data_IF_350346062242
#
_entry.id   IF_350346062242
#
_cell.length_a   1.000
_cell.length_b   1.000
_cell.length_c   1.000
_cell.angle_alpha   90.00
_cell.angle_beta   90.00
_cell.angle_gamma   90.00
#
_symmetry.space_group_name_H-M   'P 1'
#
loop_
_entity.id
_entity.type
_entity.pdbx_description
1 polymer ?
#
# COMPACT_ATOMS: atom_id res chain seq x y z
N UNK A 1 -51.07 -17.14 34.68
CA UNK A 1 -49.15 -17.96 34.86
C UNK A 1 -48.85 -18.48 33.46
N UNK A 2 -48.19 -17.25 32.74
CA UNK A 2 -47.72 -18.14 31.48
C UNK A 2 -46.26 -17.15 31.38
N UNK A 3 -45.20 -17.40 31.42
CA UNK A 3 -44.15 -16.88 31.69
C UNK A 3 -43.52 -15.76 30.95
N UNK A 4 -43.17 -14.73 31.41
CA UNK A 4 -42.36 -13.17 30.79
C UNK A 4 -41.23 -13.25 31.02
N UNK A 5 -39.77 -14.64 30.80
CA UNK A 5 -38.42 -14.26 30.38
C UNK A 5 -38.39 -14.75 29.49
N UNK A 6 -36.66 -14.20 28.88
CA UNK A 6 -36.46 -14.40 27.90
C UNK A 6 -36.95 -14.21 26.01
N UNK A 7 -36.75 -13.48 25.70
CA UNK A 7 -37.08 -12.90 24.44
C UNK A 7 -35.26 -11.77 24.64
N UNK A 8 -34.21 -11.88 24.73
CA UNK A 8 -33.47 -11.67 24.22
C UNK A 8 -32.77 -11.67 22.54
N UNK A 9 -33.26 -11.24 22.08
CA UNK A 9 -32.98 -11.63 19.65
C UNK A 9 -32.20 -10.27 19.66
N UNK A 10 -31.53 -10.51 18.82
CA UNK A 10 -30.36 -9.73 17.94
C UNK A 10 -31.01 -8.40 17.62
N UNK A 11 -30.69 -7.36 18.59
CA UNK A 11 -30.17 -5.80 18.07
C UNK A 11 -29.28 -6.15 17.19
N UNK A 12 -29.84 -6.02 15.84
CA UNK A 12 -29.22 -6.18 14.70
C UNK A 12 -28.21 -4.69 14.41
N UNK A 13 -27.27 -4.35 15.23
CA UNK A 13 -26.65 -3.38 15.00
C UNK A 13 -26.92 -2.87 13.06
N UNK A 14 -27.77 -1.79 13.08
CA UNK A 14 -27.63 -1.54 11.94
C UNK A 14 -26.24 0.05 12.11
N UNK A 15 -25.38 -0.68 11.39
CA UNK A 15 -24.28 -0.08 11.02
C UNK A 15 -23.99 1.19 10.12
N UNK A 16 -25.48 1.58 9.71
CA UNK A 16 -25.65 2.70 8.82
C UNK A 16 -25.31 4.00 9.83
N UNK A 17 -24.67 4.99 9.85
CA UNK A 17 -24.60 5.60 10.74
C UNK A 17 -25.76 6.71 10.79
N UNK A 18 -26.92 7.21 11.64
CA UNK A 18 -28.07 7.84 11.47
C UNK A 18 -27.42 9.60 10.76
N UNK A 19 -26.59 9.78 10.66
CA UNK A 19 -26.09 10.59 9.88
C UNK A 19 -25.79 10.81 8.42
N UNK A 20 -25.96 9.21 7.50
CA UNK A 20 -25.65 8.92 6.25
C UNK A 20 -27.06 8.81 5.80
N UNK A 21 -28.56 8.10 6.38
CA UNK A 21 -29.69 8.28 5.87
C UNK A 21 -30.24 9.35 5.07
N UNK A 22 -29.87 10.64 5.16
CA UNK A 22 -29.77 12.19 4.62
C UNK A 22 -28.63 12.83 3.85
N UNK A 23 -27.97 11.78 3.42
CA UNK A 23 -26.25 12.53 2.94
C UNK A 23 -27.22 13.05 1.48
N UNK A 24 -27.07 14.27 1.03
CA UNK A 24 -27.73 14.22 -0.50
C UNK A 24 -26.34 14.73 -0.87
N UNK A 25 -26.42 14.45 -2.25
CA UNK A 25 -25.37 15.49 -3.55
C UNK A 25 -25.08 16.97 -3.02
N UNK A 26 -25.96 17.69 -2.36
CA UNK A 26 -25.86 18.81 -2.44
C UNK A 26 -25.03 18.87 -1.10
N UNK A 27 -25.07 18.48 -0.12
CA UNK A 27 -24.79 18.64 1.29
C UNK A 27 -23.00 17.90 1.03
N UNK A 28 -22.24 17.29 -0.23
CA UNK A 28 -21.25 17.03 -0.27
C UNK A 28 -20.80 18.03 -0.71
N UNK A 29 -21.35 18.24 -1.90
CA UNK A 29 -20.29 19.91 -2.98
C UNK A 29 -20.81 21.12 -1.78
N UNK A 30 -21.53 21.21 -0.81
CA UNK A 30 -20.96 22.40 0.27
C UNK A 30 -20.28 22.02 1.09
N UNK A 31 -20.13 20.78 1.50
CA UNK A 31 -18.66 20.49 2.58
C UNK A 31 -17.45 20.81 1.90
N UNK A 32 -17.41 19.83 0.45
CA UNK A 32 -16.00 20.29 -0.43
C UNK A 32 -16.06 21.95 -0.47
N UNK A 33 -17.04 22.69 -0.71
CA UNK A 33 -16.87 24.24 -0.99
C UNK A 33 -16.80 25.15 0.07
N UNK A 34 -17.32 24.90 0.94
CA UNK A 34 -17.23 25.98 2.33
C UNK A 34 -16.11 25.15 3.82
N UNK A 35 -15.90 23.48 3.50
CA UNK A 35 -15.09 23.08 4.77
C UNK A 35 -16.74 22.62 5.56
N UNK A 36 -17.77 23.10 5.94
CA UNK A 36 -18.85 22.95 6.60
C UNK A 36 -19.18 21.78 6.77
N UNK A 37 -18.91 20.52 7.81
CA UNK A 37 -19.81 19.54 7.68
C UNK A 37 -17.92 18.33 7.33
N UNK A 38 -17.44 19.04 6.86
CA UNK A 38 -15.89 18.52 6.65
C UNK A 38 -15.17 18.06 7.85
N UNK A 39 -15.11 17.40 8.10
CA UNK A 39 -14.26 16.98 9.37
C UNK A 39 -12.58 16.76 8.89
N UNK A 40 -11.97 15.87 7.83
CA UNK A 40 -11.01 15.99 7.41
C UNK A 40 -11.31 14.66 5.80
N UNK A 41 -9.80 14.51 5.92
CA UNK A 41 -9.58 13.87 4.93
C UNK A 41 -8.74 12.28 5.56
N UNK A 42 -8.46 11.15 4.49
CA UNK A 42 -7.73 9.71 5.29
C UNK A 42 -7.11 9.75 3.65
N UNK A 43 -5.77 9.62 3.99
CA UNK A 43 -4.52 9.82 2.93
C UNK A 43 -3.46 8.54 3.38
N UNK A 44 -2.82 8.70 2.00
CA UNK A 44 -1.16 7.44 2.41
C UNK A 44 -0.31 8.77 2.73
N UNK A 45 0.54 7.91 3.58
CA UNK A 45 1.52 9.07 3.34
C UNK A 45 2.18 8.99 2.29
N UNK A 46 2.77 10.05 1.93
CA UNK A 46 3.29 10.55 0.21
C UNK A 46 4.63 9.54 0.66
N UNK A 47 5.33 9.46 1.29
CA UNK A 47 6.66 8.86 1.45
C UNK A 47 6.66 7.02 0.55
N UNK A 48 5.47 6.26 0.75
CA UNK A 48 4.91 5.42 0.43
C UNK A 48 4.46 5.27 -0.90
N UNK A 49 4.67 6.56 -1.70
CA UNK A 49 4.10 7.01 -3.14
C UNK A 49 5.27 6.53 -4.44
N UNK A 50 5.25 6.05 -5.12
CA UNK A 50 6.49 4.89 -6.23
C UNK A 50 7.53 6.17 -6.85
N UNK A 51 6.27 7.28 -6.97
CA UNK A 51 7.12 8.63 -7.48
C UNK A 51 7.29 9.86 -6.57
N UNK A 52 7.86 9.39 -5.36
CA UNK A 52 7.34 10.41 -4.28
C UNK A 52 8.89 11.18 -3.87
N UNK A 53 9.94 10.44 -4.17
CA UNK A 53 11.44 11.14 -4.19
C UNK A 53 11.63 10.95 -5.93
N UNK A 54 12.78 12.08 -6.02
CA UNK A 54 13.64 11.76 -6.78
C UNK A 54 14.25 10.11 -7.22
N UNK A 55 14.56 9.71 -8.39
CA UNK A 55 15.51 8.02 -8.40
C UNK A 55 15.35 7.84 -9.69
N UNK A 56 16.31 6.59 -9.30
CA UNK A 56 16.80 5.96 -10.38
C UNK A 56 16.69 4.02 -10.10
N UNK A 57 15.53 3.68 -10.50
CA UNK A 57 16.02 2.12 -9.99
C UNK A 57 16.52 1.49 -10.12
N UNK A 58 17.13 1.33 -11.42
CA UNK A 58 18.21 0.30 -11.74
C UNK A 58 19.43 0.11 -11.04
N UNK A 59 19.52 1.58 -10.06
CA UNK A 59 21.03 1.42 -9.43
C UNK A 59 20.43 1.96 -7.90
N UNK A 60 19.27 1.41 -7.49
CA UNK A 60 18.52 1.83 -5.88
C UNK A 60 18.66 3.28 -5.41
N UNK A 61 18.91 3.94 -5.84
CA UNK A 61 19.16 5.70 -6.02
C UNK A 61 17.78 6.63 -5.81
N UNK A 62 17.48 7.04 -4.36
CA UNK A 62 16.09 7.30 -4.27
C UNK A 62 16.69 8.95 -3.24
N UNK A 63 16.58 10.11 -3.34
CA UNK A 63 17.29 11.32 -3.11
C UNK A 63 15.71 12.17 -3.25
N UNK A 64 15.58 12.71 -1.84
CA UNK A 64 14.98 13.96 -1.52
C UNK A 64 15.73 15.24 -2.76
N UNK A 65 14.75 16.49 -2.83
CA UNK A 65 14.94 17.06 -4.03
C UNK A 65 16.24 17.76 -3.87
N UNK A 66 16.69 18.33 -2.20
CA UNK A 66 17.47 18.78 -1.86
C UNK A 66 18.92 18.21 -2.19
N UNK A 67 18.78 16.84 -1.94
CA UNK A 67 20.21 15.98 -1.89
C UNK A 67 20.42 15.76 -3.62
N UNK A 68 19.43 16.07 -4.68
CA UNK A 68 18.98 15.81 -6.38
C UNK A 68 20.11 16.84 -6.38
N UNK A 69 20.42 18.15 -6.05
CA UNK A 69 20.61 19.49 -6.33
C UNK A 69 22.15 19.46 -6.37
N UNK A 70 22.41 18.22 -4.94
CA UNK A 70 24.09 18.62 -4.81
C UNK A 70 24.64 17.22 -5.72
N UNK A 71 24.09 16.61 -6.55
CA UNK A 71 24.18 15.71 -7.81
C UNK A 71 23.71 16.35 -8.72
N UNK A 72 23.73 17.30 -9.15
CA UNK A 72 23.06 17.87 -10.20
C UNK A 72 22.35 17.27 -10.69
N UNK A 73 21.01 16.52 -10.59
CA UNK A 73 20.42 16.05 -11.00
C UNK A 73 20.77 14.79 -12.05
N UNK A 74 22.10 14.17 -11.07
CA UNK A 74 22.43 12.80 -11.82
C UNK A 74 22.51 11.60 -10.98
N UNK A 75 22.50 10.28 -11.22
CA UNK A 75 22.43 9.11 -10.12
C UNK A 75 24.45 9.13 -10.14
N UNK A 76 24.61 9.18 -9.10
CA UNK A 76 26.05 9.02 -8.73
C UNK A 76 26.98 7.88 -9.05
N UNK A 77 26.22 6.69 -9.69
CA UNK A 77 26.71 5.15 -9.80
C UNK A 77 26.30 5.19 -11.44
N UNK A 78 25.77 5.83 -12.03
CA UNK A 78 25.67 5.06 -14.04
C UNK A 78 25.77 6.46 -14.79
N UNK A 79 25.67 7.44 -13.76
CA UNK A 79 25.41 8.93 -14.30
C UNK A 79 24.59 9.50 -15.10
N UNK A 80 23.93 8.83 -15.07
CA UNK A 80 22.20 8.90 -16.02
C UNK A 80 21.18 9.99 -15.12
N UNK A 81 20.21 10.67 -16.08
CA UNK A 81 19.39 11.82 -15.48
C UNK A 81 18.67 10.72 -14.19
N UNK A 82 18.45 11.34 -13.24
CA UNK A 82 17.21 10.83 -12.21
C UNK A 82 15.94 11.58 -12.80
N UNK A 83 14.70 9.59 -12.86
CA UNK A 83 13.36 10.01 -12.51
C UNK A 83 13.13 11.50 -11.28
N UNK A 84 12.42 12.83 -11.88
CA UNK A 84 12.15 13.48 -11.23
C UNK A 84 11.15 12.97 -10.08
N UNK A 85 10.61 13.21 -8.73
CA UNK A 85 9.51 12.90 -8.19
C UNK A 85 9.22 13.98 -7.81
N UNK A 86 7.62 13.64 -7.24
CA UNK A 86 6.25 14.76 -6.88
C UNK A 86 6.93 15.56 -5.91
N UNK A 87 7.91 15.00 -4.77
CA UNK A 87 8.52 16.45 -3.76
C UNK A 87 9.11 16.76 -4.18
N UNK A 88 9.85 16.95 -5.71
CA UNK A 88 10.85 17.73 -6.20
C UNK A 88 10.26 18.95 -7.23
N UNK A 89 8.76 18.52 -7.91
CA UNK A 89 7.75 19.38 -8.33
C UNK A 89 7.16 20.61 -6.94
N UNK A 90 6.84 19.72 -5.69
CA UNK A 90 6.15 20.39 -4.73
C UNK A 90 7.27 21.79 -4.42
N UNK A 91 8.44 21.15 -3.98
CA UNK A 91 9.52 22.06 -3.83
C UNK A 91 9.67 23.69 -4.41
N UNK A 92 10.11 22.70 -5.98
CA UNK A 92 10.04 23.78 -7.23
C UNK A 92 8.31 25.14 -7.19
N UNK A 93 7.42 24.61 -6.66
CA UNK A 93 6.12 25.18 -6.29
C UNK A 93 5.74 26.24 -5.06
N UNK A 94 6.66 25.30 -4.43
CA UNK A 94 6.51 25.80 -2.82
C UNK A 94 6.91 27.41 -3.03
N UNK A 95 5.56 27.93 -2.17
CA UNK A 95 6.26 29.83 -1.67
C UNK A 95 7.75 29.76 -1.07
N UNK A 96 8.16 30.83 -0.83
CA UNK A 96 9.24 30.69 -0.26
C UNK A 96 9.24 31.21 1.27
N UNK A 97 7.90 31.34 1.86
CA UNK A 97 7.13 31.56 3.15
C UNK A 97 6.52 30.01 3.84
N UNK A 98 6.20 29.58 3.16
CA UNK A 98 5.87 27.93 3.17
C UNK A 98 7.13 26.45 3.22
N UNK A 99 7.59 26.47 4.35
CA UNK A 99 8.93 25.93 4.65
C UNK A 99 8.32 24.09 4.43
N UNK A 100 9.08 23.00 4.22
CA UNK A 100 8.65 21.58 4.59
C UNK A 100 7.55 21.68 5.82
N UNK A 101 6.43 20.69 5.95
CA UNK A 101 5.82 20.99 7.31
C UNK A 101 5.12 22.30 7.71
N UNK A 102 5.15 23.23 6.46
CA UNK A 102 4.22 24.48 6.92
C UNK A 102 2.60 23.66 6.33
N UNK A 103 2.04 24.07 7.65
CA UNK A 103 0.26 24.17 7.76
C UNK A 103 -0.37 25.24 7.93
N UNK A 104 -1.30 25.42 7.23
CA UNK A 104 -2.26 26.44 6.97
C UNK A 104 -2.91 26.42 8.41
N UNK A 105 -3.26 27.65 8.65
CA UNK A 105 -3.82 27.42 10.29
C UNK A 105 -5.25 27.29 9.96
N UNK A 106 -5.99 27.58 8.97
CA UNK A 106 -7.32 26.63 8.72
C UNK A 106 -7.62 25.64 7.98
N UNK A 107 -5.97 24.91 7.77
CA UNK A 107 -6.06 23.25 7.07
C UNK A 107 -6.80 22.30 7.97
N UNK A 108 -8.03 21.94 7.29
CA UNK A 108 -8.41 20.76 7.55
C UNK A 108 -7.63 19.59 8.03
N UNK A 109 -8.34 18.24 9.15
CA UNK A 109 -7.09 17.40 9.58
C UNK A 109 -7.41 16.13 8.11
N UNK A 110 -6.30 15.88 8.42
CA UNK A 110 -5.92 14.23 7.91
C UNK A 110 -5.15 13.10 8.80
N UNK A 111 -5.85 11.95 7.61
CA UNK A 111 -4.84 11.00 8.70
C UNK A 111 -4.19 10.44 7.73
N UNK A 112 -3.22 10.13 7.56
CA UNK A 112 -2.35 9.02 7.10
C UNK A 112 -2.16 7.51 7.56
N UNK A 113 -3.12 6.97 6.51
CA UNK A 113 -3.17 5.42 6.81
C UNK A 113 -2.57 4.46 5.71
N UNK A 114 -2.22 3.35 6.21
CA UNK A 114 -1.76 2.36 5.20
C UNK A 114 -3.02 1.56 5.18
N UNK A 115 -3.19 0.35 3.58
CA UNK A 115 -4.55 -0.51 4.27
C UNK A 115 -4.02 -1.25 5.14
N UNK A 116 -5.18 -1.55 5.85
CA UNK A 116 -5.12 -3.10 6.69
C UNK A 116 -4.13 -4.45 5.84
N UNK A 117 -4.85 -4.93 4.90
CA UNK A 117 -3.80 -5.51 4.25
C UNK A 117 -2.80 -5.87 3.60
N UNK A 118 -1.70 -4.36 3.63
CA UNK A 118 -0.44 -3.86 3.56
C UNK A 118 0.38 -4.08 5.24
N UNK A 119 -0.49 -4.06 6.46
CA UNK A 119 -0.19 -4.40 7.56
C UNK A 119 -0.02 -5.78 8.18
N UNK A 120 -0.73 -6.83 7.21
CA UNK A 120 -1.22 -8.13 7.55
C UNK A 120 0.33 -8.60 6.66
N UNK A 121 0.27 -8.07 5.37
CA UNK A 121 1.53 -8.98 4.08
C UNK A 121 2.51 -8.61 5.05
N UNK A 122 3.40 -7.17 6.04
CA UNK A 122 3.98 -7.19 6.63
C UNK A 122 4.40 -7.88 7.67
N UNK A 123 3.42 -8.03 8.62
CA UNK A 123 3.34 -8.83 9.83
C UNK A 123 3.91 -10.31 9.45
N UNK A 124 3.19 -10.95 7.89
CA UNK A 124 3.17 -12.05 7.57
C UNK A 124 4.63 -12.45 7.10
N UNK A 125 5.13 -11.55 6.50
CA UNK A 125 6.24 -11.50 5.82
C UNK A 125 5.77 -12.38 4.05
N UNK A 126 5.04 -11.97 3.64
CA UNK A 126 3.90 -12.70 2.74
C UNK A 126 3.30 -11.65 1.78
N UNK A 127 3.60 -11.50 0.10
CA UNK A 127 2.66 -10.50 -0.72
C UNK A 127 1.44 -10.20 -0.18
N UNK A 128 0.98 -9.26 -0.29
CA UNK A 128 -0.40 -8.66 -0.11
C UNK A 128 -1.32 -9.68 -1.11
N UNK A 129 -1.00 -10.29 -1.95
CA UNK A 129 -1.77 -10.85 -2.99
C UNK A 129 -2.07 -12.44 -2.50
N UNK A 130 -1.20 -13.30 -1.38
CA UNK A 130 -1.45 -14.11 -0.68
C UNK A 130 -2.61 -14.29 -0.18
N UNK A 131 -2.94 -15.84 -0.25
CA UNK A 131 -4.19 -16.14 0.83
C UNK A 131 -4.27 -15.91 2.09
N UNK A 132 -3.07 -16.15 3.19
CA UNK A 132 -3.22 -16.33 4.38
C UNK A 132 -3.40 -14.53 4.79
N UNK A 133 -2.66 -13.70 3.80
CA UNK A 133 -3.18 -11.58 3.66
C UNK A 133 -4.93 -11.96 3.45
N UNK A 134 -5.24 -12.43 2.87
CA UNK A 134 -6.51 -11.84 2.70
C UNK A 134 -7.23 -13.22 3.64
N UNK A 135 -7.40 -14.17 4.15
CA UNK A 135 -7.90 -15.17 5.19
C UNK A 135 -8.06 -14.08 6.38
N UNK A 136 -6.48 -13.60 7.12
CA UNK A 136 -6.59 -12.70 8.12
C UNK A 136 -7.50 -11.63 7.87
N UNK A 137 -7.30 -10.98 6.87
CA UNK A 137 -8.15 -9.67 6.49
C UNK A 137 -9.64 -9.93 6.40
N UNK A 138 -9.94 -10.98 5.97
CA UNK A 138 -11.43 -11.46 5.98
C UNK A 138 -12.17 -11.86 7.19
N UNK A 139 -11.15 -12.37 7.94
CA UNK A 139 -11.19 -12.56 9.49
C UNK A 139 -11.75 -11.20 10.22
N UNK A 140 -10.48 -10.61 10.09
CA UNK A 140 -10.83 -8.80 10.68
C UNK A 140 -12.11 -8.25 10.39
N UNK A 141 -12.44 -8.10 9.25
CA UNK A 141 -13.87 -7.30 8.69
C UNK A 141 -15.01 -7.91 8.92
N UNK A 142 -15.08 -9.61 9.12
CA UNK A 142 -15.97 -10.10 10.09
C UNK A 142 -16.07 -10.14 10.95
N UNK A 143 -15.68 -9.80 11.87
CA UNK A 143 -15.36 -9.52 13.43
C UNK A 143 -15.54 -7.94 13.58
N UNK A 144 -15.30 -7.14 13.34
CA UNK A 144 -15.19 -5.46 13.27
C UNK A 144 -15.97 -4.70 12.51
N UNK A 145 -16.52 -5.65 11.42
CA UNK A 145 -17.58 -5.03 10.24
C UNK A 145 -16.76 -4.48 9.36
N UNK A 146 -15.72 -3.24 9.70
CA UNK A 146 -15.18 -2.80 8.10
C UNK A 146 -13.31 -2.19 8.55
N UNK A 147 -12.70 -1.88 7.61
CA UNK A 147 -10.95 -1.46 7.49
C UNK A 147 -11.33 -0.46 8.09
N UNK A 148 -11.59 0.85 7.73
CA UNK A 148 -11.30 2.09 8.86
C UNK A 148 -12.08 2.10 9.92
N UNK A 149 -13.16 1.08 10.58
CA UNK A 149 -13.33 0.79 11.54
C UNK A 149 -11.83 -0.04 12.63
N UNK A 150 -11.65 -0.66 11.82
CA UNK A 150 -10.63 -1.62 12.40
C UNK A 150 -9.22 -0.39 12.60
N UNK A 151 -9.14 -0.12 11.60
CA UNK A 151 -7.84 1.30 11.55
C UNK A 151 -7.96 2.00 13.09
N UNK A 152 -9.39 2.84 12.93
CA UNK A 152 -9.30 3.82 13.80
C UNK A 152 -10.13 3.98 14.86
N UNK A 153 -10.79 2.47 15.30
CA UNK A 153 -11.43 2.80 16.27
C UNK A 153 -11.43 1.47 17.15
N UNK A 154 -10.89 0.20 16.45
CA UNK A 154 -11.06 -0.93 17.69
C UNK A 154 -10.08 -0.90 18.58
N UNK A 155 -10.00 -1.24 19.85
CA UNK A 155 -9.07 -0.98 21.11
C UNK A 155 -8.09 -1.92 20.60
N UNK A 156 -6.80 -1.65 21.09
CA UNK A 156 -5.55 -2.46 20.94
C UNK A 156 -6.34 -3.86 21.80
N UNK A 157 -6.94 -4.02 22.97
CA UNK A 157 -6.85 -5.05 23.53
C UNK A 157 -7.98 -6.04 22.90
N UNK A 158 -8.59 -5.18 21.82
CA UNK A 158 -9.38 -6.18 21.31
C UNK A 158 -9.09 -6.95 19.73
N UNK A 159 -7.75 -5.69 19.57
CA UNK A 159 -7.30 -5.87 18.21
C UNK A 159 -6.38 -7.69 18.52
N UNK A 160 -5.95 -7.61 19.71
CA UNK A 160 -5.09 -8.06 19.98
C UNK A 160 -5.62 -9.88 20.08
N UNK A 161 -7.00 -9.90 21.05
CA UNK A 161 -7.82 -11.20 21.31
C UNK A 161 -8.03 -11.84 19.68
N UNK A 162 -8.53 -10.72 18.81
CA UNK A 162 -8.93 -11.19 17.35
C UNK A 162 -7.32 -11.97 16.65
N UNK A 163 -6.34 -10.89 16.77
CA UNK A 163 -5.10 -11.31 15.80
C UNK A 163 -4.07 -11.68 16.68
N UNK A 164 -2.88 -10.88 16.76
CA UNK A 164 -1.72 -10.82 17.53
C UNK A 164 -1.30 -9.67 17.93
N UNK A 165 0.01 -9.36 18.80
CA UNK A 165 -0.04 -8.15 19.64
C UNK A 165 0.66 -7.80 18.01
N UNK A 166 1.69 -8.36 17.82
CA UNK A 166 2.18 -7.66 16.35
C UNK A 166 1.09 -6.87 15.31
N UNK A 167 0.24 -7.45 14.92
CA UNK A 167 -0.70 -6.61 14.23
C UNK A 167 -1.35 -5.34 14.96
N UNK A 168 -1.56 -6.04 16.09
CA UNK A 168 -2.26 -5.02 17.37
C UNK A 168 -0.86 -3.61 16.98
N UNK A 169 0.10 -3.73 17.66
CA UNK A 169 0.84 -2.60 17.49
C UNK A 169 1.00 -1.73 15.98
N UNK A 170 0.86 -2.47 15.21
CA UNK A 170 1.32 -1.84 13.70
C UNK A 170 0.30 -1.28 13.71
N UNK A 171 -1.27 -1.74 13.97
CA UNK A 171 -2.82 -1.01 13.48
C UNK A 171 -2.74 0.60 14.92
N UNK A 172 -2.26 0.20 15.76
CA UNK A 172 -1.90 1.56 16.29
C UNK A 172 -1.13 2.46 16.32
N UNK A 173 0.03 2.11 15.92
CA UNK A 173 1.09 3.24 15.25
C UNK A 173 0.33 3.86 13.75
N UNK A 174 -0.19 2.57 13.04
CA UNK A 174 -0.71 3.35 11.93
C UNK A 174 -1.85 4.52 12.12
N UNK A 175 -2.75 3.99 13.23
CA UNK A 175 -4.07 4.82 13.26
C UNK A 175 -3.73 6.50 14.19
N UNK A 176 -2.16 6.29 14.88
CA UNK A 176 -1.41 7.71 15.17
C UNK A 176 -0.52 8.30 14.24
N UNK A 177 -0.36 7.44 12.86
CA UNK A 177 0.59 8.27 12.24
C UNK A 177 2.29 8.31 12.24
N UNK A 178 2.69 6.64 13.54
CA UNK A 178 3.98 7.05 14.01
C UNK A 178 5.12 5.80 13.03
N UNK A 179 4.25 5.50 11.69
CA UNK A 179 5.22 4.45 10.57
C UNK A 179 5.90 5.01 10.54
N UNK A 180 7.00 4.75 9.96
CA UNK A 180 7.56 4.97 9.10
C UNK A 180 8.19 4.69 7.95
N UNK A 181 8.80 5.77 7.17
CA UNK A 181 8.74 5.28 5.66
C UNK A 181 10.24 5.21 5.14
N UNK A 182 10.22 4.31 4.35
CA UNK A 182 11.45 4.94 3.03
C UNK A 182 10.88 5.02 2.07
N UNK A 183 11.29 6.60 1.33
CA UNK A 183 10.56 6.92 0.11
C UNK A 183 10.60 6.02 -0.95
N UNK A 184 9.63 6.18 -1.74
CA UNK A 184 9.59 5.22 -3.03
C UNK A 184 9.76 6.32 -4.06
N UNK A 185 10.36 5.73 -5.09
CA UNK A 185 11.01 6.98 -6.17
C UNK A 185 11.20 5.66 -7.29
N UNK A 186 10.96 6.19 -8.62
CA UNK A 186 11.44 6.12 -10.12
C UNK A 186 10.92 4.32 -10.26
N UNK A 187 9.29 4.45 -9.67
CA UNK A 187 8.05 3.48 -10.06
C UNK A 187 8.29 2.44 -8.85
N UNK A 188 9.28 2.40 -7.80
CA UNK A 188 9.55 1.84 -6.57
C UNK A 188 8.30 2.45 -5.78
N UNK A 189 7.43 1.55 -4.93
CA UNK A 189 7.00 2.30 -3.49
C UNK A 189 8.01 2.09 -2.73
N UNK A 190 7.42 3.29 -1.90
CA UNK A 190 8.03 3.30 -0.29
C UNK A 190 7.50 2.04 0.78
N UNK A 191 8.53 1.46 1.79
CA UNK A 191 8.93 0.72 2.32
C UNK A 191 8.36 1.67 3.88
N UNK A 192 7.96 0.60 4.33
CA UNK A 192 7.78 0.52 5.82
C UNK A 192 8.87 0.03 6.69
N UNK A 193 9.47 0.51 7.76
CA UNK A 193 10.40 0.79 8.55
C UNK A 193 10.27 0.57 10.00
N UNK A 194 9.71 -1.06 10.09
CA UNK A 194 10.13 -0.95 12.00
C UNK A 194 11.50 -2.21 12.42
N UNK A 195 11.84 -1.64 13.45
CA UNK A 195 12.62 -2.23 14.72
C UNK A 195 14.33 -2.57 13.31
N UNK A 196 14.39 -1.11 12.74
CA UNK A 196 15.51 -1.67 11.63
C UNK A 196 15.60 -2.53 11.06
N UNK A 197 14.84 -3.23 10.41
CA UNK A 197 14.14 -3.59 9.49
C UNK A 197 13.51 -3.09 8.17
N UNK A 198 13.98 -2.88 6.64
CA UNK A 198 12.97 -2.89 5.66
C UNK A 198 11.91 -3.90 5.30
N UNK A 199 10.77 -3.44 5.13
CA UNK A 199 9.66 -4.57 4.37
C UNK A 199 9.40 -3.60 3.14
N UNK A 200 9.15 -4.20 1.54
CA UNK A 200 8.96 -4.31 0.89
C UNK A 200 7.83 -5.10 0.01
N UNK A 201 7.09 -4.91 -0.70
CA UNK A 201 6.48 -6.12 -1.56
C UNK A 201 7.09 -6.75 -2.99
N UNK A 202 8.58 -6.12 -2.98
CA UNK A 202 9.70 -6.81 -3.86
C UNK A 202 10.11 -7.67 -2.92
N UNK A 203 10.37 -8.12 -1.76
CA UNK A 203 11.48 -9.14 -1.13
C UNK A 203 11.29 -10.54 -1.47
N UNK A 204 9.72 -10.56 -1.27
CA UNK A 204 9.30 -11.89 -2.02
C UNK A 204 9.81 -12.21 -3.47
N UNK A 205 9.52 -10.99 -4.47
CA UNK A 205 9.89 -11.15 -5.89
C UNK A 205 11.36 -11.50 -5.80
N UNK A 206 11.81 -10.32 -5.22
CA UNK A 206 13.78 -10.86 -5.52
C UNK A 206 14.21 -11.95 -4.99
N UNK A 207 13.37 -12.49 -3.81
CA UNK A 207 13.75 -13.83 -3.12
C UNK A 207 13.18 -14.90 -3.75
N UNK A 208 12.17 -14.58 -4.88
CA UNK A 208 11.84 -15.89 -5.51
C UNK A 208 12.51 -15.88 -7.17
N UNK A 209 13.07 -14.92 -7.39
CA UNK A 209 13.80 -14.84 -8.63
C UNK A 209 14.90 -15.42 -8.41
N UNK A 210 15.74 -15.31 -7.06
CA UNK A 210 16.81 -15.57 -6.44
C UNK A 210 17.13 -16.88 -6.22
N UNK A 211 15.76 -17.58 -6.54
CA UNK A 211 14.98 -19.02 -6.05
C UNK A 211 14.92 -19.87 -7.54
N UNK A 212 14.77 -19.03 -8.42
CA UNK A 212 15.01 -19.54 -9.80
C UNK A 212 16.18 -19.54 -11.07
N UNK A 213 17.04 -18.72 -10.48
CA UNK A 213 18.21 -18.74 -10.74
C UNK A 213 19.29 -19.52 -10.16
N UNK A 214 18.82 -20.43 -8.95
CA UNK A 214 19.96 -20.73 -8.54
C UNK A 214 19.37 -22.72 -8.44
N UNK A 215 18.24 -23.01 -9.78
CA UNK A 215 18.04 -24.70 -10.21
C UNK A 215 19.21 -24.25 -11.50
N UNK A 216 19.58 -25.40 -11.62
CA UNK A 216 20.54 -25.63 -12.81
C UNK A 216 19.63 -26.13 -13.75
N UNK A 217 19.90 -25.02 -14.82
CA UNK A 217 18.69 -25.58 -15.72
C UNK A 217 19.75 -26.92 -16.62
N UNK A 218 19.33 -28.19 -16.65
CA UNK A 218 20.03 -29.04 -17.73
C UNK A 218 19.70 -28.93 -19.25
N UNK A 219 20.45 -28.29 -19.64
CA UNK A 219 20.57 -28.49 -21.45
C UNK A 219 20.37 -29.32 -22.11
N UNK A 220 18.92 -29.77 -22.41
CA UNK A 220 18.65 -30.86 -23.42
C UNK A 220 18.87 -30.16 -24.29
N UNK A 221 19.99 -30.82 -25.58
CA UNK A 221 20.31 -30.56 -26.91
C UNK A 221 19.29 -31.16 -27.65
N UNK A 222 18.72 -30.18 -29.01
CA UNK A 222 17.71 -29.95 -29.47
C UNK A 222 18.34 -31.28 -30.80
N UNK A 223 17.26 -32.05 -30.62
CA UNK A 223 17.35 -33.25 -31.79
C UNK A 223 16.38 -32.81 -32.86
N UNK A 224 17.55 -32.93 -34.57
CA UNK A 224 17.35 -31.89 -35.91
C UNK A 224 16.19 -33.15 -36.31
N UNK A 225 15.52 -33.39 -36.36
CA UNK A 225 14.51 -34.09 -37.38
C UNK A 225 14.38 -33.43 -39.05
N UNK A 226 15.22 -34.32 -39.21
CA UNK A 226 15.18 -34.21 -40.95
C UNK A 226 13.66 -34.29 -41.64
N UNK A 227 12.93 -33.51 -41.98
CA UNK A 227 11.32 -33.27 -42.66
C UNK A 227 11.93 -34.39 -44.09
N UNK A 228 11.70 -34.91 -45.22
CA UNK A 228 11.84 -35.77 -46.22
C UNK A 228 10.78 -35.35 -47.48
N UNK A 229 10.79 -34.46 -47.89
CA UNK A 229 9.94 -34.54 -49.11
C UNK A 229 9.70 -35.12 -49.77
N UNK A 230 9.21 -36.01 -50.41
CA UNK A 230 8.85 -37.29 -51.85
C UNK A 230 7.06 -36.50 -52.18
N UNK A 231 7.77 -36.45 -53.44
CA UNK A 231 7.30 -35.65 -54.60
C UNK A 231 5.97 -36.76 -55.13
N UNK A 232 5.04 -36.35 -55.34
CA UNK A 232 3.92 -36.62 -56.22
C UNK A 232 4.11 -37.06 -57.26
N UNK A 233 3.11 -38.50 -58.17
CA UNK A 233 3.33 -39.08 -59.60
C UNK A 233 3.23 -40.81 -59.51
N UNK A 234 2.79 -40.91 -60.27
CA UNK A 234 2.07 -41.02 -61.39
C UNK A 234 1.49 -42.98 -61.21
N UNK A 235 0.24 -42.72 -62.08
CA UNK A 235 -0.60 -44.21 -63.02
C UNK A 235 -1.09 -45.04 -61.67
N UNK A 236 -2.49 -44.93 -62.19
CA UNK A 236 -2.97 -46.62 -62.92
C UNK A 236 -3.83 -47.70 -61.92
N UNK A 237 -5.08 -47.43 -61.53
CA UNK A 237 -5.97 -48.90 -61.77
C UNK A 237 -6.54 -48.75 -60.45
#
# INVERSE_FOLDING_TARGET
KYNKENKKTSESINLINPYLENLTYSDIISAIRTGDGLWGTIEVDPNYGKYHFDGHRDCGISYHPSETKTHNGFCPVCKKPLTIGVMNRVEQLADKDRPEGFKPKNAKEFKSLIPLSELISFVLHKSISTKPVFEEHYKLLKHFGNEYNILLNVSEDELIKASNKQLADLIVKNRNAELKFIAGYDGVYGKIVMDGKEYSEDEESVIKLKKLEKTPTQKQKPTVQKQKQVQKGLMDF
#
